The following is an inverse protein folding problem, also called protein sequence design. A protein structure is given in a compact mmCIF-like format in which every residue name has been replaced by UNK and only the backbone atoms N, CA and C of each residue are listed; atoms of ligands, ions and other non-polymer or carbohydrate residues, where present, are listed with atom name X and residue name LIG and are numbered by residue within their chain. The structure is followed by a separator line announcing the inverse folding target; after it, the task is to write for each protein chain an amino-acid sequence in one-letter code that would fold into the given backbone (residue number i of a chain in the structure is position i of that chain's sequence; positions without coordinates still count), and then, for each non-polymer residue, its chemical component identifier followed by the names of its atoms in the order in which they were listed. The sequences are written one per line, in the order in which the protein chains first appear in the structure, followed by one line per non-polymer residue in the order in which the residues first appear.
data_IF_242080209681
#
_entry.id   IF_242080209681
#
_cell.length_a   1.000
_cell.length_b   1.000
_cell.length_c   1.000
_cell.angle_alpha   90.00
_cell.angle_beta   90.00
_cell.angle_gamma   90.00
#
_symmetry.space_group_name_H-M   'P 1'
#
loop_
_entity.id
_entity.type
_entity.pdbx_description
1 polymer ?
#
# COMPACT_ATOMS: atom_id res chain seq x y z
N UNK A 1 -10.31 3.39 1.35
CA UNK A 1 -9.59 2.28 0.61
C UNK A 1 -8.66 1.86 1.91
N UNK A 2 -8.82 0.77 2.73
CA UNK A 2 -8.79 -0.04 3.65
C UNK A 2 -7.47 -0.99 3.20
N UNK A 3 -6.60 -1.27 4.51
CA UNK A 3 -5.78 -2.79 4.01
C UNK A 3 -6.87 -3.81 5.53
N UNK A 4 -6.48 -4.96 4.95
CA UNK A 4 -7.03 -6.37 5.57
C UNK A 4 -5.71 -7.09 5.23
N UNK A 5 -4.58 -6.48 5.90
CA UNK A 5 -3.31 -7.23 5.72
C UNK A 5 -2.63 -7.26 4.23
N UNK A 6 -1.75 -8.23 3.97
CA UNK A 6 -1.33 -9.20 2.79
C UNK A 6 -1.72 -10.12 2.18
N UNK A 7 -2.57 -10.21 1.20
CA UNK A 7 -2.48 -9.05 0.08
C UNK A 7 -4.24 -9.00 -0.26
N UNK A 8 -4.57 -8.75 1.13
CA UNK A 8 -6.12 -8.24 0.79
C UNK A 8 -6.59 -6.71 0.99
N UNK A 9 -7.73 -6.18 0.52
CA UNK A 9 -7.93 -4.59 0.91
C UNK A 9 -9.86 -4.98 1.02
N UNK A 10 -9.99 -3.49 1.16
CA UNK A 10 -11.20 -2.71 0.96
C UNK A 10 -11.05 -1.18 0.53
N UNK A 11 -11.75 -1.33 -1.00
CA UNK A 11 -11.96 -0.18 -1.36
C UNK A 11 -13.24 0.28 -1.99
N UNK A 12 -13.73 1.31 -1.14
CA UNK A 12 -15.25 2.10 -1.95
C UNK A 12 -14.46 3.22 -3.00
N UNK A 13 -14.60 2.63 -4.39
CA UNK A 13 -14.89 4.28 -5.05
C UNK A 13 -16.02 4.25 -5.95
N UNK A 14 -16.14 5.18 -6.19
CA UNK A 14 -17.46 5.35 -6.97
C UNK A 14 -18.71 5.26 -6.78
N UNK A 15 -18.94 4.89 -5.95
CA UNK A 15 -20.43 4.19 -5.06
C UNK A 15 -20.23 2.19 -4.96
N UNK A 16 -19.33 2.08 -5.48
CA UNK A 16 -19.19 0.75 -5.39
C UNK A 16 -17.85 0.08 -4.54
N UNK A 17 -17.69 -1.13 -3.84
CA UNK A 17 -17.14 -1.59 -2.33
C UNK A 17 -16.58 -2.86 -3.52
N UNK A 18 -15.25 -2.70 -3.42
CA UNK A 18 -14.41 -4.22 -4.03
C UNK A 18 -13.63 -4.68 -2.86
N UNK A 19 -13.13 -6.03 -2.38
CA UNK A 19 -12.17 -6.67 -1.46
C UNK A 19 -11.38 -7.27 -2.24
N UNK A 20 -10.65 -7.94 -1.51
CA UNK A 20 -9.46 -9.01 -1.87
C UNK A 20 -8.32 -8.56 -2.51
N UNK A 21 -7.63 -9.34 -3.44
CA UNK A 21 -6.44 -8.45 -4.10
C UNK A 21 -6.71 -7.60 -5.17
N UNK A 22 -7.89 -7.90 -5.93
CA UNK A 22 -8.65 -6.57 -6.62
C UNK A 22 -8.52 -5.42 -6.03
N UNK A 23 -8.99 -5.16 -4.99
CA UNK A 23 -9.19 -3.90 -4.21
C UNK A 23 -7.62 -4.02 -3.60
N UNK A 24 -6.67 -4.75 -3.06
CA UNK A 24 -4.92 -4.28 -2.78
C UNK A 24 -4.52 -3.32 -4.44
N UNK A 25 -5.04 -3.69 -5.65
CA UNK A 25 -4.56 -3.16 -6.71
C UNK A 25 -5.00 -1.93 -7.05
N UNK A 26 -6.21 -1.81 -6.66
CA UNK A 26 -6.90 -0.31 -6.79
C UNK A 26 -6.92 0.17 -5.56
N UNK A 27 -6.37 0.09 -4.48
CA UNK A 27 -5.43 0.90 -3.41
C UNK A 27 -4.42 1.50 -3.54
N UNK A 28 -3.67 0.64 -4.01
CA UNK A 28 -2.27 0.88 -5.01
C UNK A 28 -2.57 2.28 -5.82
N UNK A 29 -3.15 2.08 -6.78
CA UNK A 29 -3.55 3.08 -7.78
C UNK A 29 -4.14 4.42 -7.25
N UNK A 30 -4.96 4.25 -6.17
CA UNK A 30 -5.57 5.70 -5.60
C UNK A 30 -4.45 6.18 -4.68
N UNK A 31 -3.57 5.32 -3.92
CA UNK A 31 -2.63 6.01 -3.25
C UNK A 31 -1.14 6.54 -3.96
N UNK A 32 -1.37 6.10 -5.31
CA UNK A 32 -0.03 6.50 -5.72
C UNK A 32 -0.46 8.03 -6.73
N UNK A 33 -1.47 7.76 -7.09
CA UNK A 33 -2.41 9.00 -7.97
C UNK A 33 -2.17 10.12 -6.77
N UNK A 34 -2.60 10.02 -5.32
CA UNK A 34 -2.80 11.53 -4.70
C UNK A 34 -1.23 11.98 -3.95
N UNK A 35 -0.18 11.01 -4.60
CA UNK A 35 1.53 11.66 -4.35
C UNK A 35 1.60 12.69 -5.28
N UNK A 36 2.08 14.11 -4.90
CA UNK A 36 2.29 14.97 -5.20
C UNK A 36 3.37 15.43 -5.99
N UNK A 37 4.23 14.28 -6.00
CA UNK A 37 5.49 14.71 -7.01
C UNK A 37 5.92 13.36 -8.13
N UNK A 38 6.02 13.44 -8.99
CA UNK A 38 6.55 12.38 -9.90
C UNK A 38 7.58 11.34 -9.28
N UNK A 39 8.46 11.77 -8.68
CA UNK A 39 9.62 11.43 -8.07
C UNK A 39 9.13 10.25 -6.76
N UNK A 40 7.90 11.28 -5.91
CA UNK A 40 7.36 9.97 -4.65
C UNK A 40 6.72 8.59 -5.49
N UNK A 41 6.06 8.90 -6.97
CA UNK A 41 5.30 7.93 -7.25
C UNK A 41 6.09 7.41 -7.72
N UNK A 42 7.31 6.86 -8.07
CA UNK A 42 8.03 6.42 -8.69
C UNK A 42 9.06 5.44 -7.87
N UNK A 43 8.91 6.42 -6.54
CA UNK A 43 9.95 5.77 -5.70
C UNK A 43 8.96 4.83 -4.41
N UNK A 44 7.45 5.20 -4.66
CA UNK A 44 5.92 4.48 -3.75
C UNK A 44 5.94 3.09 -4.59
N UNK A 45 6.03 3.42 -5.93
CA UNK A 45 5.64 1.99 -7.06
C UNK A 45 6.35 1.44 -7.18
N UNK A 46 7.80 1.48 -7.22
CA UNK A 46 8.82 0.38 -7.10
C UNK A 46 8.93 -0.44 -5.68
N UNK A 47 8.79 0.36 -4.76
CA UNK A 47 8.66 -0.44 -2.97
C UNK A 47 7.36 -0.97 -3.08
N UNK A 48 6.31 -0.88 -3.68
CA UNK A 48 5.22 -1.99 -3.64
C UNK A 48 5.24 -3.01 -4.62
N UNK A 49 5.90 -2.47 -5.61
CA UNK A 49 6.05 -3.58 -6.88
C UNK A 49 7.01 -4.57 -6.32
N UNK A 50 8.35 -4.15 -6.25
CA UNK A 50 9.61 -5.09 -5.76
C UNK A 50 9.20 -5.70 -4.26
N UNK A 51 9.63 -4.92 -3.38
CA UNK A 51 9.44 -4.94 -2.14
C UNK A 51 7.81 -5.40 -1.08
N UNK A 52 7.06 -5.08 -1.72
CA UNK A 52 5.44 -4.73 -1.08
C UNK A 52 5.10 -6.09 -0.29
N UNK A 53 5.60 -7.52 -0.52
CA UNK A 53 5.38 -8.63 0.03
C UNK A 53 6.56 -9.17 1.40
N UNK A 54 7.49 -8.19 1.11
CA UNK A 54 8.47 -8.59 1.93
C UNK A 54 8.55 -8.22 3.33
N UNK A 55 8.61 -9.24 4.13
CA UNK A 55 8.44 -9.17 5.79
C UNK A 55 9.42 -7.82 6.14
N UNK A 56 9.23 -7.09 6.42
CA UNK A 56 9.94 -5.60 6.60
C UNK A 56 10.44 -5.73 8.20
N UNK A 57 11.97 -5.60 8.23
CA UNK A 57 13.11 -6.49 9.48
C UNK A 57 12.33 -5.34 10.68
N UNK A 58 11.61 -5.95 11.80
CA UNK A 58 11.77 -4.54 12.85
C UNK A 58 13.11 -4.56 13.50
N UNK A 59 13.08 -3.28 12.98
CA UNK A 59 14.63 -2.62 13.75
C UNK A 59 13.88 -2.27 15.24
N UNK A 60 14.74 -2.38 16.27
CA UNK A 60 14.70 -2.45 17.51
C UNK A 60 14.00 -1.07 17.84
N UNK A 61 12.72 -1.59 18.67
CA UNK A 61 11.85 -0.51 18.98
C UNK A 61 12.78 0.26 19.87
N UNK A 62 12.95 1.73 19.63
CA UNK A 62 13.79 2.05 20.96
C UNK A 62 13.71 1.97 22.13
N UNK A 63 13.47 1.32 22.60
CA UNK A 63 13.70 0.40 24.23
C UNK A 63 15.39 0.57 24.38
N UNK A 64 16.16 1.34 24.11
CA UNK A 64 17.05 1.28 25.12
C UNK A 64 16.43 1.13 26.60
N UNK A 65 17.39 0.39 27.39
CA UNK A 65 17.32 -0.11 28.51
C UNK A 65 17.78 1.30 29.61
#
# INVERSE_FOLDING_TARGET
ALSLGTENAAVLAGGKAFGGALARQARYALYTARLPTWHHRLKVGASWFFEGTSPRPLQPLGFQR
#
